data_IF_527817969943
#
_entry.id   IF_527817969943
#
_cell.length_a   1.000
_cell.length_b   1.000
_cell.length_c   1.000
_cell.angle_alpha   90.00
_cell.angle_beta   90.00
_cell.angle_gamma   90.00
#
_symmetry.space_group_name_H-M   'P 1'
#
loop_
_entity.id
_entity.type
_entity.pdbx_description
1 polymer ?
#
# COMPACT_ATOMS: atom_id res chain seq x y z
N UNK A 1 7.18 -42.02 -3.84
CA UNK A 1 7.75 -41.15 -3.09
C UNK A 1 6.75 -39.67 -2.40
N UNK A 2 6.89 -39.57 -1.05
CA UNK A 2 6.35 -38.69 -0.34
C UNK A 2 7.23 -37.13 -1.18
N UNK A 3 6.81 -36.29 -2.12
CA UNK A 3 6.88 -35.70 -2.32
C UNK A 3 6.87 -34.51 -0.89
N UNK A 4 8.11 -34.33 -0.21
CA UNK A 4 8.04 -33.33 1.09
C UNK A 4 7.47 -31.79 0.41
N UNK A 5 6.22 -31.16 0.81
CA UNK A 5 5.76 -30.00 0.56
C UNK A 5 6.15 -29.19 2.09
N UNK A 6 7.44 -28.32 0.56
CA UNK A 6 7.83 -27.24 1.49
C UNK A 6 7.25 -26.39 2.55
N UNK A 7 7.43 -26.40 3.29
CA UNK A 7 6.82 -25.33 4.51
C UNK A 7 7.21 -24.21 4.44
N UNK A 8 6.16 -23.58 3.53
CA UNK A 8 6.52 -21.80 3.49
C UNK A 8 5.42 -21.19 4.88
N UNK A 9 5.94 -20.25 5.10
CA UNK A 9 5.92 -19.09 6.60
C UNK A 9 5.20 -17.91 5.41
N UNK A 10 4.08 -17.81 6.49
CA UNK A 10 3.77 -15.96 6.60
C UNK A 10 4.67 -15.24 6.61
N UNK A 11 4.54 -14.20 5.61
CA UNK A 11 5.69 -13.33 4.88
C UNK A 11 7.00 -13.58 4.45
N UNK A 12 6.77 -15.53 3.78
CA UNK A 12 8.27 -15.70 3.03
C UNK A 12 7.84 -14.97 1.27
N UNK A 13 8.85 -14.91 1.08
CA UNK A 13 9.07 -14.10 -0.35
C UNK A 13 9.19 -15.61 -1.05
N UNK A 14 8.19 -15.86 -2.18
CA UNK A 14 8.36 -17.18 -2.81
C UNK A 14 7.67 -16.67 -4.51
N UNK A 15 8.25 -17.52 -5.38
CA UNK A 15 8.08 -17.24 -6.80
C UNK A 15 7.02 -18.49 -7.28
N UNK A 16 5.92 -17.88 -7.78
CA UNK A 16 5.47 -19.33 -8.15
C UNK A 16 5.27 -18.86 -10.03
N UNK A 17 5.23 -20.14 -10.89
CA UNK A 17 5.05 -19.92 -12.42
C UNK A 17 3.85 -19.99 -12.49
N UNK A 18 3.14 -19.13 -13.15
CA UNK A 18 1.60 -18.40 -13.90
C UNK A 18 1.88 -18.23 -15.47
N UNK A 19 1.08 -19.26 -16.46
CA UNK A 19 1.31 -18.83 -17.93
C UNK A 19 2.73 -18.88 -18.13
N UNK A 20 3.98 -19.75 -17.68
CA UNK A 20 4.97 -19.85 -17.79
C UNK A 20 5.85 -18.60 -17.78
N UNK A 21 5.42 -17.70 -16.89
CA UNK A 21 5.78 -16.62 -16.08
C UNK A 21 6.14 -16.76 -14.79
N UNK A 22 7.03 -16.43 -14.29
CA UNK A 22 7.80 -16.51 -12.85
C UNK A 22 7.49 -15.14 -12.27
N UNK A 23 6.44 -15.27 -11.10
CA UNK A 23 5.59 -14.53 -10.46
C UNK A 23 6.10 -14.94 -9.01
N UNK A 24 6.86 -13.07 -7.94
CA UNK A 24 7.18 -13.26 -7.16
C UNK A 24 5.87 -13.02 -6.42
N UNK A 25 5.67 -13.47 -5.10
CA UNK A 25 4.51 -13.44 -4.14
C UNK A 25 5.31 -13.07 -2.59
N UNK A 26 4.55 -12.53 -1.93
CA UNK A 26 4.77 -12.65 -0.38
C UNK A 26 3.70 -13.83 -0.06
N UNK A 27 3.90 -14.87 0.74
CA UNK A 27 2.89 -15.67 1.07
C UNK A 27 2.21 -15.43 1.95
N UNK A 28 0.88 -15.60 2.50
CA UNK A 28 0.07 -15.58 3.82
C UNK A 28 -0.15 -17.08 4.48
N UNK A 29 -1.19 -17.61 3.38
CA UNK A 29 -1.56 -19.13 3.85
C UNK A 29 -1.77 -20.00 3.08
N UNK A 30 -2.19 -21.16 3.24
CA UNK A 30 -2.78 -22.35 2.70
C UNK A 30 -3.93 -22.36 3.13
N UNK A 31 -5.45 -22.88 2.01
CA UNK A 31 -6.37 -23.52 2.69
C UNK A 31 -6.51 -25.16 1.37
N UNK A 32 -7.70 -25.45 1.80
CA UNK A 32 -7.59 -27.09 0.63
C UNK A 32 -7.53 -26.66 -0.65
N UNK A 33 -7.84 -25.58 -1.31
CA UNK A 33 -8.19 -25.59 -2.74
C UNK A 33 -7.20 -24.15 -3.17
N UNK A 34 -6.99 -23.27 -2.06
CA UNK A 34 -6.27 -22.56 -2.64
C UNK A 34 -4.77 -21.81 -1.75
N UNK A 35 -3.64 -21.81 -2.19
CA UNK A 35 -2.68 -20.82 -1.64
C UNK A 35 -2.88 -19.18 -1.87
N UNK A 36 -3.22 -18.37 -0.61
CA UNK A 36 -3.29 -17.12 -0.31
C UNK A 36 -1.71 -16.32 -0.35
N UNK A 37 -1.88 -15.23 -0.67
CA UNK A 37 -0.68 -14.01 -1.09
C UNK A 37 -1.54 -12.93 -0.15
N UNK A 38 -0.70 -12.47 0.63
CA UNK A 38 -0.28 -10.61 0.77
C UNK A 38 -0.46 -9.79 -0.54
N UNK A 39 0.48 -10.05 -1.39
CA UNK A 39 0.97 -9.03 -2.48
C UNK A 39 1.66 -10.30 -3.73
N UNK A 40 1.55 -9.76 -4.68
CA UNK A 40 2.02 -10.67 -6.16
C UNK A 40 2.37 -9.55 -7.15
N UNK A 41 3.61 -9.85 -7.75
CA UNK A 41 4.04 -9.26 -9.34
C UNK A 41 3.37 -10.42 -10.39
N UNK A 42 2.32 -10.31 -11.14
CA UNK A 42 1.75 -10.70 -12.51
C UNK A 42 2.38 -10.85 -13.99
N UNK A 43 2.08 -11.95 -14.32
CA UNK A 43 2.85 -11.81 -15.48
C UNK A 43 2.85 -10.79 -16.72
N UNK A 44 1.67 -9.65 -16.54
CA UNK A 44 1.44 -8.56 -16.47
C UNK A 44 2.38 -7.52 -16.42
N UNK A 45 2.73 -7.44 -15.67
CA UNK A 45 3.52 -6.99 -14.65
C UNK A 45 2.77 -5.84 -13.87
N UNK A 46 2.12 -5.85 -13.10
CA UNK A 46 0.94 -5.34 -12.37
C UNK A 46 0.87 -6.14 -10.91
N UNK A 47 0.87 -5.34 -9.84
CA UNK A 47 0.84 -5.34 -8.82
C UNK A 47 -0.49 -5.68 -8.65
N UNK A 48 -0.90 -7.22 -7.86
CA UNK A 48 -2.42 -7.90 -7.25
C UNK A 48 -2.17 -8.20 -5.87
N UNK A 49 -3.64 -7.41 -5.69
CA UNK A 49 -3.74 -7.68 -3.64
C UNK A 49 -5.12 -8.88 -3.77
N UNK A 50 -5.03 -9.35 -5.03
CA UNK A 50 -6.54 -10.62 -5.12
C UNK A 50 -6.25 -11.87 -4.67
N UNK A 51 -5.80 -12.09 -3.48
CA UNK A 51 -5.37 -12.91 -2.37
C UNK A 51 -5.27 -14.61 -2.49
N UNK A 52 -5.14 -14.62 -3.72
CA UNK A 52 -5.23 -16.53 -4.22
C UNK A 52 -4.98 -16.72 -5.43
N UNK A 53 -4.38 -17.84 -5.67
CA UNK A 53 -4.09 -19.04 -6.76
C UNK A 53 -4.58 -20.12 -6.59
N UNK A 54 -5.10 -21.04 -7.45
CA UNK A 54 -4.91 -22.56 -7.46
C UNK A 54 -4.17 -23.03 -6.55
N UNK A 55 -4.20 -24.13 -5.46
CA UNK A 55 -3.28 -24.62 -4.39
C UNK A 55 -2.78 -25.31 -5.29
N UNK A 56 -2.91 -26.24 -6.55
CA UNK A 56 -2.02 -26.82 -7.58
C UNK A 56 -0.80 -26.49 -8.13
N UNK A 57 -1.00 -25.04 -8.52
CA UNK A 57 0.02 -23.97 -8.44
C UNK A 57 1.64 -24.24 -7.82
N UNK A 58 1.07 -24.24 -6.53
CA UNK A 58 2.17 -24.61 -5.44
C UNK A 58 2.88 -25.70 -5.46
N UNK A 59 2.94 -26.56 -6.05
CA UNK A 59 3.46 -27.72 -7.04
C UNK A 59 5.18 -27.24 -6.98
N UNK A 60 5.33 -26.26 -8.00
CA UNK A 60 6.18 -25.40 -8.71
C UNK A 60 6.89 -24.19 -7.86
N UNK A 61 6.19 -23.72 -6.85
CA UNK A 61 6.78 -22.81 -5.98
C UNK A 61 7.49 -23.01 -5.05
N UNK A 62 8.72 -22.07 -5.51
CA UNK A 62 10.15 -22.09 -4.58
C UNK A 62 10.21 -20.53 -3.99
N UNK A 63 11.16 -20.60 -3.05
CA UNK A 63 11.64 -19.28 -2.53
C UNK A 63 12.46 -18.19 -3.41
N UNK A 64 12.02 -17.07 -3.44
CA UNK A 64 12.78 -16.14 -4.45
C UNK A 64 14.44 -15.82 -4.01
N UNK A 65 14.56 -15.90 -5.19
CA UNK A 65 16.01 -15.10 -5.41
C UNK A 65 16.38 -13.77 -4.23
N UNK A 66 17.04 -13.54 -4.22
CA UNK A 66 17.48 -11.95 -3.68
C UNK A 66 16.82 -10.69 -4.98
N UNK A 67 17.49 -11.59 -6.11
CA UNK A 67 16.96 -10.80 -7.48
C UNK A 67 15.73 -10.13 -7.30
N UNK A 68 14.33 -11.31 -7.31
CA UNK A 68 13.19 -11.77 -7.41
C UNK A 68 12.60 -10.55 -6.57
N UNK A 69 12.78 -10.82 -4.87
CA UNK A 69 12.71 -10.25 -4.01
C UNK A 69 12.85 -8.56 -4.23
N UNK A 70 13.61 -8.29 -4.68
CA UNK A 70 13.81 -7.02 -4.82
C UNK A 70 13.11 -6.55 -6.44
N UNK A 71 12.93 -7.07 -7.27
CA UNK A 71 11.93 -6.87 -7.97
C UNK A 71 10.41 -6.63 -7.53
N UNK A 72 9.99 -7.63 -6.71
CA UNK A 72 9.01 -7.01 -6.39
C UNK A 72 9.05 -5.99 -5.28
N UNK A 73 9.93 -5.74 -4.53
CA UNK A 73 9.68 -4.98 -3.00
C UNK A 73 9.91 -3.22 -4.23
N UNK A 74 10.80 -3.54 -5.70
CA UNK A 74 10.89 -1.95 -6.46
C UNK A 74 9.36 -1.80 -6.99
N UNK A 75 9.06 -2.63 -7.39
CA UNK A 75 7.10 -2.38 -7.97
C UNK A 75 6.47 -2.37 -7.21
N UNK A 76 6.10 -3.01 -5.80
CA UNK A 76 5.69 -2.70 -4.54
C UNK A 76 5.69 -0.85 -4.29
N UNK A 77 6.93 -0.46 -4.19
CA UNK A 77 7.63 1.01 -4.04
C UNK A 77 6.75 1.84 -4.98
N UNK A 78 6.88 1.98 -6.27
CA UNK A 78 6.37 2.24 -7.68
C UNK A 78 4.93 2.51 -7.39
N UNK A 79 4.16 1.80 -6.91
CA UNK A 79 2.68 1.66 -6.61
C UNK A 79 2.40 1.75 -5.29
N UNK A 80 3.36 2.55 -4.42
CA UNK A 80 3.13 3.00 -3.47
C UNK A 80 2.57 2.05 -2.49
N UNK A 81 3.07 1.01 -2.36
CA UNK A 81 3.18 -0.28 -1.31
C UNK A 81 4.20 -0.33 -0.60
N UNK A 82 4.46 -0.84 0.51
CA UNK A 82 5.17 -1.30 1.66
C UNK A 82 5.26 -2.30 2.53
N UNK A 83 6.26 -3.80 2.28
CA UNK A 83 5.77 -4.70 2.93
C UNK A 83 6.70 -4.42 4.36
N UNK A 84 5.47 -4.76 5.71
CA UNK A 84 5.33 -4.55 7.35
C UNK A 84 5.88 -5.64 7.74
N UNK A 85 6.97 -6.09 7.84
CA UNK A 85 7.65 -7.48 8.17
C UNK A 85 7.15 -8.04 9.52
N UNK A 86 6.99 -7.07 10.54
CA UNK A 86 6.79 -6.99 11.28
C UNK A 86 5.15 -7.14 11.97
N UNK A 87 5.08 -7.01 11.15
CA UNK A 87 3.03 -6.80 11.52
C UNK A 87 2.39 -8.14 10.22
N UNK A 88 3.08 -8.30 9.50
CA UNK A 88 2.96 -9.20 8.14
C UNK A 88 2.18 -8.88 7.27
N UNK A 89 1.91 -7.14 7.10
CA UNK A 89 0.65 -6.33 6.18
C UNK A 89 1.61 -5.89 5.17
N UNK A 90 0.74 -5.37 3.97
CA UNK A 90 1.03 -4.31 3.66
C UNK A 90 0.52 -2.93 3.85
N UNK A 91 1.39 -1.85 4.14
CA UNK A 91 0.88 -0.58 4.28
C UNK A 91 0.90 -0.01 2.87
N UNK A 92 0.26 0.83 3.02
CA UNK A 92 0.12 2.28 1.82
C UNK A 92 1.73 3.25 1.95
N UNK A 93 2.49 3.63 1.03
CA UNK A 93 3.19 4.53 1.36
C UNK A 93 2.95 5.80 1.16
N UNK A 94 2.87 6.70 2.28
CA UNK A 94 1.86 8.27 1.78
C UNK A 94 2.44 8.87 0.95
N UNK A 95 2.14 9.28 0.18
CA UNK A 95 2.76 9.79 -1.01
C UNK A 95 3.19 11.45 -0.06
N UNK A 96 4.47 11.53 -0.71
CA UNK A 96 5.53 12.81 -0.61
C UNK A 96 6.14 13.38 -1.83
N UNK A 97 5.41 14.63 -2.06
CA UNK A 97 5.54 15.41 -3.54
C UNK A 97 7.24 15.57 -3.38
N UNK A 98 7.77 15.56 -4.78
CA UNK A 98 9.28 15.84 -5.30
C UNK A 98 9.29 17.19 -5.74
N UNK A 99 10.22 18.14 -5.09
CA UNK A 99 10.68 18.82 -5.56
C UNK A 99 10.16 19.73 -6.35
N UNK A 100 9.16 21.17 -6.79
CA UNK A 100 8.32 21.48 -7.93
C UNK A 100 7.56 20.77 -8.61
N UNK A 101 6.98 20.08 -7.85
CA UNK A 101 5.57 19.37 -7.56
C UNK A 101 4.65 20.05 -6.63
N UNK A 102 3.41 20.07 -7.07
CA UNK A 102 2.40 21.03 -6.37
C UNK A 102 2.04 20.30 -5.07
N UNK A 103 1.48 20.98 -4.09
CA UNK A 103 0.81 20.32 -2.95
C UNK A 103 0.21 21.59 -2.93
N UNK A 104 -0.97 20.08 -1.80
CA UNK A 104 -2.30 20.75 -1.48
C UNK A 104 -2.66 20.61 0.17
N UNK A 105 -2.90 22.22 0.69
CA UNK A 105 -2.40 21.72 2.35
C UNK A 105 -3.86 22.70 2.86
N UNK A 106 -4.65 22.45 3.94
CA UNK A 106 -5.50 22.95 4.62
C UNK A 106 -4.84 24.07 5.11
N UNK A 107 -5.43 25.47 5.27
CA UNK A 107 -5.02 26.71 6.42
C UNK A 107 -6.19 26.50 7.33
N UNK A 108 -6.05 25.99 8.57
CA UNK A 108 -6.98 26.30 9.55
C UNK A 108 -7.22 27.36 9.94
N UNK A 109 -6.72 28.50 9.29
CA UNK A 109 -6.81 30.07 10.50
C UNK A 109 -7.45 30.79 9.06
N UNK A 110 -7.65 30.27 8.40
CA UNK A 110 -9.12 31.24 7.19
C UNK A 110 -10.13 30.57 6.69
N UNK A 111 -10.91 31.36 5.59
CA UNK A 111 -12.71 31.02 5.48
C UNK A 111 -12.24 29.62 4.47
N UNK A 112 -13.47 29.71 4.37
CA UNK A 112 -14.20 28.20 3.96
C UNK A 112 -13.29 27.59 3.02
N UNK A 113 -13.17 28.28 2.17
CA UNK A 113 -11.96 28.01 0.60
C UNK A 113 -10.05 27.64 1.45
N UNK A 114 -10.11 27.11 2.60
CA UNK A 114 -8.86 26.75 3.01
C UNK A 114 -7.75 26.35 2.35
N UNK A 115 -7.91 25.55 1.54
CA UNK A 115 -7.10 24.94 0.19
C UNK A 115 -5.77 25.83 -0.61
N UNK A 116 -4.58 25.48 0.54
CA UNK A 116 -3.30 26.17 -0.61
C UNK A 116 -2.69 25.52 -1.59
N UNK A 117 -2.29 25.98 -2.50
CA UNK A 117 -1.09 25.18 -3.83
C UNK A 117 -0.21 26.18 -3.40
N UNK A 118 0.80 25.10 -2.56
CA UNK A 118 2.36 25.93 -2.57
C UNK A 118 3.61 25.16 -2.79
N UNK A 119 4.47 25.62 -3.85
CA UNK A 119 5.79 25.66 -4.43
C UNK A 119 6.85 25.20 -3.38
N UNK A 120 6.28 26.28 -2.65
CA UNK A 120 7.78 26.64 -1.47
C UNK A 120 7.17 26.13 -0.10
N UNK A 121 6.61 25.87 0.53
CA UNK A 121 5.52 25.40 1.57
C UNK A 121 7.03 24.32 2.36
N UNK A 122 7.67 24.63 3.52
CA UNK A 122 8.30 23.50 4.10
C UNK A 122 7.48 22.22 3.95
N UNK A 123 7.41 21.53 3.35
CA UNK A 123 7.24 20.19 3.12
C UNK A 123 7.06 19.07 4.07
N UNK A 124 7.95 19.13 4.53
CA UNK A 124 8.34 18.15 5.79
C UNK A 124 6.91 18.27 6.83
N UNK A 125 7.19 19.77 7.17
CA UNK A 125 5.87 19.80 8.22
C UNK A 125 4.40 19.87 8.12
N UNK A 126 4.23 19.84 7.20
CA UNK A 126 2.89 19.58 6.83
C UNK A 126 3.03 17.85 6.42
N UNK A 127 3.27 17.23 6.10
CA UNK A 127 3.88 15.83 5.80
C UNK A 127 3.49 15.47 6.78
N UNK A 128 4.16 15.81 7.95
CA UNK A 128 4.33 15.18 9.10
C UNK A 128 3.14 15.26 10.16
N UNK A 129 2.61 16.21 9.84
CA UNK A 129 1.53 16.67 10.71
C UNK A 129 0.03 16.05 9.90
N UNK A 130 0.30 15.05 8.67
CA UNK A 130 -0.93 14.82 7.83
C UNK A 130 -1.37 15.89 7.49
N UNK A 131 -1.12 17.07 6.94
CA UNK A 131 -2.08 18.02 5.79
C UNK A 131 -1.23 18.03 4.42
N UNK A 132 -1.23 17.21 4.15
CA UNK A 132 -0.87 16.78 2.79
C UNK A 132 -1.21 16.30 1.70
N UNK A 133 -1.57 16.91 0.79
CA UNK A 133 -3.07 15.99 -0.39
C UNK A 133 -1.81 16.27 -2.14
N UNK A 134 -2.27 15.39 -2.67
CA UNK A 134 -2.06 15.03 -3.91
C UNK A 134 -3.04 16.16 -4.85
N UNK A 135 -3.99 16.07 -4.58
CA UNK A 135 -5.13 16.64 -5.62
C UNK A 135 -5.74 17.14 -4.89
N UNK A 136 -6.54 19.03 -5.41
CA UNK A 136 -7.29 20.12 -4.32
C UNK A 136 -8.49 18.82 -3.99
N UNK A 137 -8.94 17.97 -4.65
CA UNK A 137 -10.14 17.16 -4.58
C UNK A 137 -10.27 16.55 -3.15
N UNK A 138 -8.48 16.39 -2.91
CA UNK A 138 -8.49 15.31 -2.03
C UNK A 138 -8.16 16.01 -0.55
N UNK A 139 -7.60 17.36 -0.70
CA UNK A 139 -8.08 18.64 0.63
C UNK A 139 -9.08 18.88 1.13
N UNK A 140 -9.84 19.57 -0.07
CA UNK A 140 -11.43 19.90 0.26
C UNK A 140 -12.25 18.87 0.64
N UNK A 141 -12.13 17.67 0.31
CA UNK A 141 -12.64 16.73 0.95
C UNK A 141 -12.22 16.26 2.30
N UNK A 142 -10.86 16.39 2.76
CA UNK A 142 -10.42 16.27 4.20
C UNK A 142 -10.95 17.38 5.22
N UNK A 143 -10.71 18.49 4.63
CA UNK A 143 -11.93 19.82 4.90
C UNK A 143 -12.75 19.67 5.31
N UNK A 144 -13.75 18.97 4.67
CA UNK A 144 -15.63 18.82 4.87
C UNK A 144 -15.29 17.76 6.04
N UNK A 145 -14.59 16.83 6.21
CA UNK A 145 -14.27 15.79 6.77
C UNK A 145 -13.77 16.71 8.74
N UNK A 146 -13.38 16.83 8.71
CA UNK A 146 -12.34 17.67 10.05
C UNK A 146 -13.74 18.76 10.32
N UNK A 147 -14.68 19.30 9.56
CA UNK A 147 -15.70 20.09 10.01
C UNK A 147 -16.34 19.34 10.70
N UNK A 148 -17.28 18.03 10.00
CA UNK A 148 -18.26 17.00 10.11
C UNK A 148 -17.82 16.59 11.94
N UNK A 149 -16.61 16.36 11.42
CA UNK A 149 -15.37 16.01 13.20
C UNK A 149 -15.78 16.44 14.52
N UNK A 150 -15.68 17.97 13.70
CA UNK A 150 -15.24 18.60 15.02
C UNK A 150 -17.26 19.47 15.33
N UNK A 151 -17.83 19.78 14.39
CA UNK A 151 -19.41 19.54 14.76
C UNK A 151 -19.73 18.62 15.59
N UNK A 152 -19.48 16.99 15.15
CA UNK A 152 -19.95 16.24 16.15
C UNK A 152 -19.65 16.33 17.59
N UNK A 153 -18.30 16.46 17.75
CA UNK A 153 -17.91 16.97 19.09
C UNK A 153 -18.42 18.02 19.46
N UNK A 154 -18.60 19.56 19.60
CA UNK A 154 -19.32 20.27 20.41
C UNK A 154 -20.78 19.69 19.99
N UNK A 155 -21.69 19.16 19.18
CA UNK A 155 -22.55 18.61 20.11
C UNK A 155 -23.17 17.66 20.82
N UNK A 156 -21.84 16.71 21.16
CA UNK A 156 -21.29 16.16 21.91
C UNK A 156 -21.45 16.89 23.42
N UNK A 157 -20.52 18.12 23.83
CA UNK A 157 -20.38 18.20 24.36
C UNK A 157 -21.39 19.20 25.09
N UNK A 158 -22.66 19.55 24.21
CA UNK A 158 -23.78 20.07 24.26
C UNK A 158 -23.52 21.85 23.96
N UNK A 159 -22.43 22.09 23.26
CA UNK A 159 -22.21 23.73 22.84
C UNK A 159 -22.88 24.12 21.45
#
# INVERSE_FOLDING_TARGET
EIVKVQEFKDGDVLVVVIDNVECPFIFFETSTDFCCYHIMLRPNGEISRTWFFNISELVYTRHATEEEKRQLFDKMKEEGWLWNAEKKCVDLIRWKAKEGEPVYFLNLHQDENAVRNGVNVSVDYIWEIYNYFRTEEQSKEAARRIREALRQYHEELGE
#
